data_IF_712905789288
#
_entry.id   IF_712905789288
#
_cell.length_a   1.000
_cell.length_b   1.000
_cell.length_c   1.000
_cell.angle_alpha   90.00
_cell.angle_beta   90.00
_cell.angle_gamma   90.00
#
_symmetry.space_group_name_H-M   'P 1'
#
loop_
_entity.id
_entity.type
_entity.pdbx_description
1 polymer ?
#
# COMPACT_ATOMS: atom_id res chain seq x y z
N UNK A 1 21.05 -49.56 -66.70
CA UNK A 1 21.24 -50.68 -66.21
C UNK A 1 22.72 -50.47 -64.73
N UNK A 2 21.69 -50.32 -63.54
CA UNK A 2 20.19 -50.07 -63.06
C UNK A 2 20.77 -49.43 -61.65
N UNK A 3 19.66 -48.95 -61.27
CA UNK A 3 19.29 -48.44 -60.29
C UNK A 3 19.14 -48.87 -58.72
N UNK A 4 18.95 -48.79 -57.60
CA UNK A 4 18.87 -49.41 -56.39
C UNK A 4 19.24 -50.98 -55.70
N UNK A 5 19.75 -50.67 -54.34
CA UNK A 5 19.92 -49.59 -53.21
C UNK A 5 20.11 -50.11 -52.05
N UNK A 6 20.70 -49.78 -51.59
CA UNK A 6 21.17 -50.75 -49.61
C UNK A 6 20.83 -49.34 -48.60
N UNK A 7 19.65 -49.87 -48.10
CA UNK A 7 19.14 -49.16 -46.62
C UNK A 7 19.98 -48.53 -45.42
N UNK A 8 19.37 -47.23 -45.22
CA UNK A 8 18.72 -46.96 -43.64
C UNK A 8 19.22 -47.71 -42.46
N UNK A 9 20.32 -46.80 -41.55
CA UNK A 9 19.50 -46.38 -39.80
C UNK A 9 20.37 -46.54 -39.13
N UNK A 10 21.45 -45.67 -38.44
CA UNK A 10 20.54 -44.30 -37.92
C UNK A 10 21.16 -44.32 -36.72
N UNK A 11 21.94 -43.66 -36.10
CA UNK A 11 22.42 -43.41 -34.71
C UNK A 11 22.51 -41.73 -34.53
N UNK A 12 21.99 -40.91 -33.74
CA UNK A 12 21.38 -39.60 -33.91
C UNK A 12 22.18 -38.49 -32.79
N UNK A 13 23.32 -37.93 -33.18
CA UNK A 13 24.26 -37.13 -32.14
C UNK A 13 23.35 -36.19 -31.90
N UNK A 14 23.17 -36.23 -30.13
CA UNK A 14 22.19 -35.75 -28.93
C UNK A 14 23.13 -34.56 -29.09
N UNK A 15 22.54 -33.30 -29.99
CA UNK A 15 22.42 -32.01 -29.71
C UNK A 15 22.06 -31.37 -28.07
N UNK A 16 23.12 -31.08 -27.42
CA UNK A 16 22.69 -30.47 -26.26
C UNK A 16 21.78 -28.95 -26.21
N UNK A 17 20.75 -28.94 -25.34
CA UNK A 17 19.73 -27.68 -25.98
C UNK A 17 20.38 -26.52 -25.19
N UNK A 18 20.42 -25.89 -26.50
CA UNK A 18 21.14 -24.35 -25.59
C UNK A 18 19.79 -24.08 -24.88
N UNK A 19 20.65 -24.14 -23.42
CA UNK A 19 19.62 -23.09 -22.56
C UNK A 19 19.65 -21.66 -22.97
N UNK A 20 18.55 -21.21 -23.05
CA UNK A 20 17.92 -19.87 -23.52
C UNK A 20 18.40 -19.50 -22.21
N UNK A 21 19.26 -18.71 -22.21
CA UNK A 21 19.18 -17.34 -20.89
C UNK A 21 18.25 -16.40 -21.30
N UNK A 22 17.13 -16.77 -20.66
CA UNK A 22 16.15 -15.88 -20.07
C UNK A 22 16.55 -14.62 -19.29
N UNK A 23 17.10 -13.51 -20.43
CA UNK A 23 17.10 -12.55 -19.07
C UNK A 23 16.69 -12.00 -18.10
N UNK A 24 17.70 -12.03 -16.93
CA UNK A 24 16.61 -11.51 -15.49
C UNK A 24 15.41 -11.22 -15.33
N UNK A 25 14.26 -11.67 -15.77
CA UNK A 25 12.61 -11.13 -15.93
C UNK A 25 13.10 -10.09 -14.71
N UNK A 26 12.85 -8.78 -14.71
CA UNK A 26 12.48 -8.03 -13.75
C UNK A 26 12.21 -8.09 -12.69
N UNK A 27 12.12 -8.78 -11.93
CA UNK A 27 11.37 -9.28 -10.85
C UNK A 27 9.84 -8.46 -10.32
N UNK A 28 8.89 -8.25 -11.23
CA UNK A 28 7.89 -7.42 -10.44
C UNK A 28 8.06 -7.59 -8.95
N UNK A 29 8.19 -6.26 -8.41
CA UNK A 29 8.28 -6.28 -7.57
C UNK A 29 6.94 -6.03 -6.48
N UNK A 30 6.46 -7.04 -6.19
CA UNK A 30 4.82 -7.30 -5.80
C UNK A 30 4.72 -6.55 -4.50
N UNK A 31 5.42 -6.07 -3.79
CA UNK A 31 5.81 -5.15 -2.78
C UNK A 31 5.20 -4.25 -2.67
N UNK A 32 3.84 -3.98 -2.22
CA UNK A 32 2.69 -2.01 -2.58
C UNK A 32 3.93 -1.73 -1.12
N UNK A 33 4.49 -0.36 -1.55
CA UNK A 33 5.21 0.64 -0.83
C UNK A 33 4.01 2.00 -0.51
N UNK A 34 4.01 1.99 1.11
CA UNK A 34 3.20 3.01 1.69
C UNK A 34 3.74 3.89 1.95
N UNK A 35 3.38 5.12 1.48
CA UNK A 35 3.44 6.63 2.12
C UNK A 35 2.33 6.55 3.34
N UNK A 36 3.10 6.89 4.51
CA UNK A 36 2.18 6.88 6.23
C UNK A 36 1.99 8.07 6.20
N UNK A 37 0.97 8.60 5.90
CA UNK A 37 0.42 10.06 6.59
C UNK A 37 0.09 10.37 7.85
N UNK A 38 0.38 11.07 9.19
CA UNK A 38 -0.17 11.13 10.27
C UNK A 38 -0.03 12.55 11.20
N UNK A 39 -0.94 12.75 11.44
CA UNK A 39 -0.84 13.69 12.67
C UNK A 39 -0.18 13.43 14.41
N UNK A 40 0.51 13.37 15.12
CA UNK A 40 0.70 13.50 15.98
C UNK A 40 1.68 14.51 16.92
N UNK A 41 0.86 15.05 18.00
CA UNK A 41 1.49 16.20 18.48
C UNK A 41 2.23 15.74 19.60
N UNK A 42 2.11 14.83 20.20
CA UNK A 42 2.79 13.71 21.77
C UNK A 42 3.71 12.78 21.15
N UNK A 43 4.81 12.61 21.99
CA UNK A 43 5.96 11.37 21.48
C UNK A 43 5.14 9.88 21.79
N UNK A 44 3.86 9.86 22.37
CA UNK A 44 3.55 8.43 22.90
C UNK A 44 2.57 8.25 21.87
N UNK A 45 1.55 9.22 21.21
CA UNK A 45 0.87 9.12 19.93
C UNK A 45 1.71 8.72 18.99
N UNK A 46 2.72 9.39 18.39
CA UNK A 46 3.84 8.92 17.55
C UNK A 46 4.80 7.46 17.69
N UNK A 47 4.87 7.15 19.13
CA UNK A 47 5.23 5.52 19.08
C UNK A 47 4.02 4.76 19.01
N UNK A 48 2.78 5.12 19.53
CA UNK A 48 1.53 4.19 18.44
C UNK A 48 1.45 4.08 17.15
N UNK A 49 1.61 5.31 16.54
CA UNK A 49 2.25 4.74 15.24
C UNK A 49 2.73 4.19 14.77
N UNK A 50 4.21 4.36 15.15
CA UNK A 50 5.10 3.23 14.94
C UNK A 50 4.68 1.58 15.37
N UNK A 51 4.22 1.23 16.54
CA UNK A 51 3.54 0.39 16.37
C UNK A 51 2.65 -0.55 15.95
N UNK A 52 1.70 0.45 14.96
CA UNK A 52 0.63 -0.01 13.80
C UNK A 52 1.84 0.23 12.86
N UNK A 53 2.61 0.96 11.91
CA UNK A 53 3.18 0.71 11.35
C UNK A 53 4.38 -0.96 11.07
N UNK A 54 4.96 -0.86 12.22
CA UNK A 54 5.56 -2.21 12.46
C UNK A 54 4.97 -3.04 12.45
N UNK A 55 3.46 -3.46 13.32
CA UNK A 55 2.63 -4.54 13.01
C UNK A 55 2.46 -4.68 11.42
N UNK A 56 2.12 -3.26 10.97
CA UNK A 56 1.57 -3.84 9.08
C UNK A 56 2.98 -4.50 8.57
N UNK A 57 3.33 -4.07 8.94
CA UNK A 57 5.20 -4.98 8.27
C UNK A 57 5.40 -6.00 8.07
N UNK A 58 4.94 -6.42 9.67
CA UNK A 58 5.22 -7.71 10.21
C UNK A 58 4.20 -8.85 9.79
N UNK A 59 2.52 -8.48 9.80
CA UNK A 59 1.94 -9.15 9.48
C UNK A 59 1.71 -9.11 7.90
N UNK A 60 2.15 -7.95 6.66
CA UNK A 60 2.28 -8.05 5.23
C UNK A 60 3.28 -9.00 4.64
N UNK A 61 4.37 -9.43 6.01
CA UNK A 61 5.50 -10.98 5.90
C UNK A 61 6.15 -10.12 4.23
N UNK A 62 6.48 -9.00 3.86
CA UNK A 62 6.96 -8.34 2.74
C UNK A 62 6.25 -7.92 1.81
N UNK A 63 5.08 -8.13 1.68
CA UNK A 63 3.90 -7.84 0.56
C UNK A 63 3.74 -6.22 0.44
N UNK A 64 3.44 -5.84 1.83
CA UNK A 64 3.31 -4.46 2.41
C UNK A 64 4.83 -4.29 3.37
N UNK A 65 4.85 -2.56 2.48
CA UNK A 65 6.54 -1.99 3.43
C UNK A 65 6.28 -0.33 3.46
N UNK A 66 6.16 0.13 4.51
CA UNK A 66 6.04 1.14 4.57
C UNK A 66 7.47 2.12 4.38
N UNK A 67 7.01 2.58 2.94
CA UNK A 67 8.65 3.20 2.83
C UNK A 67 9.12 4.69 3.10
N UNK A 68 7.78 5.25 3.43
CA UNK A 68 7.87 6.80 4.28
C UNK A 68 7.04 6.94 5.16
N UNK A 69 7.07 7.77 6.26
CA UNK A 69 6.43 8.16 7.29
C UNK A 69 6.06 9.64 7.46
N UNK A 70 5.30 10.47 7.50
CA UNK A 70 5.08 11.95 7.50
C UNK A 70 4.48 12.54 8.69
N UNK A 71 4.32 12.73 9.73
CA UNK A 71 4.12 13.35 10.79
C UNK A 71 3.41 15.04 10.11
N UNK A 72 2.21 15.26 10.40
CA UNK A 72 1.98 16.68 9.94
C UNK A 72 1.93 17.57 10.80
N UNK A 73 2.23 17.11 12.48
CA UNK A 73 2.31 18.21 13.23
C UNK A 73 3.94 18.97 13.27
N UNK A 74 4.71 18.92 12.48
CA UNK A 74 6.14 19.10 12.42
C UNK A 74 5.92 20.33 11.43
N UNK A 75 6.13 21.42 11.45
CA UNK A 75 6.23 22.22 10.59
C UNK A 75 6.41 22.61 9.38
N UNK A 76 7.02 21.53 8.84
CA UNK A 76 7.55 21.14 7.38
C UNK A 76 6.76 19.79 7.09
N UNK A 77 5.99 19.00 7.70
CA UNK A 77 5.01 17.89 7.48
C UNK A 77 4.64 17.83 6.40
N UNK A 78 3.85 18.97 5.83
CA UNK A 78 3.01 19.09 4.87
C UNK A 78 3.98 19.35 3.48
N UNK A 79 5.52 19.60 3.31
CA UNK A 79 6.43 19.44 2.44
C UNK A 79 7.03 18.35 1.77
N UNK A 80 6.49 17.47 3.19
CA UNK A 80 7.08 16.26 3.04
C UNK A 80 6.29 14.94 2.87
N UNK A 81 5.26 15.38 2.64
CA UNK A 81 4.18 14.94 1.95
C UNK A 81 4.30 14.68 0.47
N UNK A 82 4.36 13.74 -0.35
CA UNK A 82 4.46 13.31 -1.80
C UNK A 82 3.53 13.70 -2.56
N UNK A 83 3.18 14.34 -3.70
CA UNK A 83 2.18 14.34 -4.51
C UNK A 83 1.27 13.62 -5.26
N UNK A 84 0.74 13.82 -6.21
CA UNK A 84 -0.13 12.81 -6.76
C UNK A 84 0.75 11.86 -7.44
N UNK A 85 2.07 12.31 -8.33
CA UNK A 85 2.94 11.34 -8.71
C UNK A 85 3.74 10.67 -8.32
N UNK A 86 3.67 10.39 -6.68
CA UNK A 86 3.66 9.15 -5.90
C UNK A 86 2.81 8.36 -6.14
N UNK A 87 1.50 7.92 -6.80
CA UNK A 87 0.43 7.11 -7.04
C UNK A 87 0.67 7.30 -8.34
N UNK A 88 1.40 7.18 -9.20
CA UNK A 88 1.62 7.07 -10.89
C UNK A 88 2.16 5.84 -10.84
N UNK A 89 2.85 5.52 -9.57
CA UNK A 89 3.81 4.24 -9.70
C UNK A 89 2.73 2.89 -8.83
N UNK A 90 2.90 1.80 -9.97
CA UNK A 90 2.42 0.79 -9.61
C UNK A 90 1.81 0.84 -8.48
N UNK A 91 2.79 0.31 -7.40
CA UNK A 91 2.90 -0.26 -6.42
C UNK A 91 3.04 0.46 -5.04
N UNK A 92 2.75 2.05 -5.65
CA UNK A 92 2.63 2.67 -4.42
C UNK A 92 0.99 2.43 -3.69
N UNK A 93 0.68 3.39 -3.04
CA UNK A 93 -0.35 3.17 -2.11
C UNK A 93 0.02 4.56 -1.06
N UNK A 94 -1.10 5.57 -0.70
CA UNK A 94 -0.88 6.21 0.40
C UNK A 94 -1.78 6.01 1.81
N UNK A 95 -1.05 5.94 2.81
CA UNK A 95 -2.58 5.25 3.88
C UNK A 95 -2.31 6.71 5.08
N UNK A 96 -3.82 6.97 5.04
CA UNK A 96 -3.80 8.13 6.10
C UNK A 96 -3.98 7.58 7.71
N UNK A 97 -3.34 8.00 8.17
CA UNK A 97 -3.94 7.82 10.09
C UNK A 97 -4.86 8.57 10.08
N UNK A 98 -6.23 8.72 10.54
CA UNK A 98 -7.49 9.61 10.55
C UNK A 98 -7.46 9.73 12.21
N UNK A 99 -7.53 10.87 13.13
CA UNK A 99 -8.05 11.58 13.96
C UNK A 99 -8.91 12.39 13.71
N UNK A 100 -9.98 12.62 14.66
CA UNK A 100 -10.90 13.62 14.02
C UNK A 100 -10.21 14.77 14.07
N UNK A 101 -9.21 15.12 14.68
CA UNK A 101 -8.70 16.74 14.91
C UNK A 101 -7.66 16.79 13.52
N UNK A 102 -7.22 15.95 12.78
CA UNK A 102 -5.77 15.58 11.53
C UNK A 102 -7.22 15.99 10.15
N UNK A 103 -8.76 15.75 10.40
CA UNK A 103 -9.09 15.50 9.13
C UNK A 103 -9.37 16.90 8.80
N UNK A 104 -9.34 17.66 8.83
CA UNK A 104 -9.22 18.89 7.82
C UNK A 104 -7.83 19.43 7.74
N UNK A 105 -7.00 19.19 7.88
CA UNK A 105 -5.40 19.35 7.74
C UNK A 105 -5.07 18.35 6.89
N UNK A 106 -5.59 16.75 6.67
CA UNK A 106 -5.89 15.78 5.54
C UNK A 106 -6.40 16.73 4.65
N UNK A 107 -7.60 17.29 4.61
CA UNK A 107 -8.42 17.45 3.48
C UNK A 107 -7.73 18.56 2.34
N UNK A 108 -6.91 19.86 3.52
CA UNK A 108 -5.98 20.70 2.90
C UNK A 108 -4.99 19.96 2.03
N UNK A 109 -4.28 18.85 2.44
CA UNK A 109 -3.35 18.02 1.85
C UNK A 109 -3.87 17.59 0.55
N UNK A 110 -4.63 16.78 0.99
CA UNK A 110 -5.53 15.85 0.15
C UNK A 110 -5.64 16.88 -1.49
N UNK A 111 -6.06 17.73 -1.23
CA UNK A 111 -6.21 18.53 -2.26
C UNK A 111 -4.69 19.66 -2.76
N UNK A 112 -4.47 19.80 -2.06
CA UNK A 112 -2.64 20.22 -2.48
C UNK A 112 -1.70 19.58 -3.32
N UNK A 113 -1.84 18.38 -2.86
CA UNK A 113 -1.05 17.24 -3.16
C UNK A 113 -1.92 16.32 -4.52
N UNK A 114 -2.89 17.08 -4.89
CA UNK A 114 -4.32 16.74 -5.84
C UNK A 114 -4.37 14.65 -5.95
N UNK A 115 -4.43 14.64 -4.66
CA UNK A 115 -5.08 12.89 -4.27
C UNK A 115 -6.58 13.41 -4.22
N UNK A 116 -6.95 14.62 -4.47
CA UNK A 116 -8.22 14.39 -5.12
C UNK A 116 -8.23 15.12 -6.51
N UNK A 117 -9.70 14.36 -7.27
CA UNK A 117 -9.46 14.62 -8.81
C UNK A 117 -11.01 14.89 -8.88
N UNK A 118 -11.73 16.04 -9.75
CA UNK A 118 -13.06 16.01 -9.73
C UNK A 118 -13.57 16.04 -8.96
N UNK A 119 -13.24 16.33 -6.99
CA UNK A 119 -14.30 15.70 -6.12
C UNK A 119 -13.85 14.59 -5.47
N UNK A 120 -13.50 13.49 -6.34
CA UNK A 120 -13.34 11.76 -6.32
C UNK A 120 -11.84 11.78 -5.50
N UNK A 121 -11.56 11.08 -4.17
CA UNK A 121 -10.66 10.60 -3.93
C UNK A 121 -9.69 9.71 -4.39
N UNK A 122 -8.37 9.37 -5.28
CA UNK A 122 -7.37 8.54 -5.96
C UNK A 122 -8.46 7.08 -4.84
N UNK A 123 -8.17 6.11 -5.62
CA UNK A 123 -8.37 4.97 -5.21
C UNK A 123 -7.00 4.29 -4.64
N UNK A 124 -5.82 4.72 -4.73
CA UNK A 124 -4.96 3.98 -3.94
C UNK A 124 -4.70 4.37 -2.55
N UNK A 125 -5.40 5.38 -2.25
CA UNK A 125 -5.25 6.50 -0.94
C UNK A 125 -6.64 5.85 -0.12
N UNK A 126 -5.55 5.16 1.13
CA UNK A 126 -6.39 4.21 2.16
C UNK A 126 -6.45 5.13 3.73
N UNK A 127 -7.39 4.84 4.07
CA UNK A 127 -7.60 5.34 5.66
C UNK A 127 -7.98 4.51 6.65
N UNK A 128 -7.13 4.71 8.05
CA UNK A 128 -7.51 4.18 9.03
C UNK A 128 -7.58 4.85 10.07
N UNK A 129 -8.55 4.47 10.83
CA UNK A 129 -8.82 4.83 12.28
C UNK A 129 -8.31 3.98 13.47
N UNK A 130 -7.23 4.11 14.86
CA UNK A 130 -7.18 2.98 15.59
C UNK A 130 -8.45 3.10 16.56
N UNK A 131 -8.97 4.42 17.01
CA UNK A 131 -9.86 3.77 17.32
C UNK A 131 -11.39 3.74 17.28
N UNK A 132 -12.57 4.39 17.40
CA UNK A 132 -13.86 4.69 16.54
C UNK A 132 -13.68 4.96 15.50
N UNK A 133 -14.95 4.27 14.40
CA UNK A 133 -15.18 4.58 13.19
C UNK A 133 -14.99 6.16 13.17
N UNK A 134 -14.60 6.22 12.06
CA UNK A 134 -14.49 8.16 11.93
C UNK A 134 -15.47 8.44 10.43
N UNK A 135 -16.58 7.43 9.86
CA UNK A 135 -17.25 7.59 8.58
C UNK A 135 -17.96 8.53 8.35
N UNK A 136 -18.43 9.00 9.58
CA UNK A 136 -19.57 10.27 9.43
C UNK A 136 -18.51 11.47 9.51
N UNK A 137 -17.57 11.78 9.54
CA UNK A 137 -16.63 12.81 9.49
C UNK A 137 -15.29 12.60 8.15
N UNK A 138 -16.04 11.77 7.45
CA UNK A 138 -14.74 11.07 6.21
C UNK A 138 -15.29 10.22 5.53
N UNK A 139 -15.05 10.79 4.02
CA UNK A 139 -14.04 11.28 3.84
C UNK A 139 -14.92 13.03 4.07
N UNK A 140 -13.97 14.37 4.52
CA UNK A 140 -14.53 15.48 4.35
C UNK A 140 -14.62 16.25 3.43
N UNK A 141 -16.01 17.00 3.55
CA UNK A 141 -16.27 18.34 2.77
C UNK A 141 -16.69 17.64 1.53
N UNK A 142 -16.40 18.28 0.10
CA UNK A 142 -17.56 17.34 -1.33
C UNK A 142 -16.64 16.31 -1.92
N UNK A 143 -16.03 15.87 -0.93
CA UNK A 143 -14.75 14.61 -1.59
C UNK A 143 -15.84 13.50 -1.26
N UNK A 144 -15.59 12.83 -2.70
CA UNK A 144 -16.54 11.12 -2.71
C UNK A 144 -14.95 9.96 -2.80
N UNK A 145 -15.82 8.95 -2.39
CA UNK A 145 -14.86 7.85 -2.46
C UNK A 145 -14.65 7.65 -3.65
N UNK A 146 -13.32 7.60 -4.51
CA UNK A 146 -13.06 7.34 -5.63
C UNK A 146 -12.87 5.69 -5.96
N UNK A 147 -13.30 5.08 -5.37
CA UNK A 147 -13.06 3.30 -5.22
C UNK A 147 -14.70 2.95 -4.71
N UNK A 148 -14.99 1.28 -5.68
CA UNK A 148 -16.27 1.04 -4.97
C UNK A 148 -15.63 -0.17 -3.35
N UNK A 149 -14.80 -0.10 -3.43
CA UNK A 149 -13.54 -1.01 -2.95
C UNK A 149 -13.69 -0.75 -1.59
N UNK A 150 -13.49 -1.11 -0.51
CA UNK A 150 -13.29 -1.18 0.98
C UNK A 150 -11.41 -0.45 0.99
N UNK A 151 -11.99 1.12 1.16
CA UNK A 151 -10.82 1.84 1.47
C UNK A 151 -10.41 2.69 3.31
N UNK A 152 -11.32 2.57 3.89
CA UNK A 152 -11.49 3.14 5.00
C UNK A 152 -11.91 2.19 6.35
N UNK A 153 -10.55 1.78 6.78
CA UNK A 153 -10.54 0.90 8.26
C UNK A 153 -10.37 1.58 9.61
N UNK A 154 -11.55 1.05 10.52
CA UNK A 154 -11.67 1.52 11.56
C UNK A 154 -11.49 0.44 12.51
N UNK A 155 -9.83 0.47 13.50
CA UNK A 155 -9.86 -0.58 14.72
C UNK A 155 -10.89 -0.80 15.30
N UNK A 156 -11.07 0.27 15.92
CA UNK A 156 -12.48 0.14 17.00
C UNK A 156 -11.71 -0.15 18.51
N UNK A 157 -10.14 0.16 18.40
CA UNK A 157 -9.73 0.03 20.22
C UNK A 157 -10.41 0.83 21.19
N UNK A 158 -10.56 0.23 22.21
CA UNK A 158 -11.61 1.47 23.05
C UNK A 158 -9.96 2.14 23.87
N UNK A 159 -8.94 1.55 24.14
CA UNK A 159 -8.35 2.35 24.75
C UNK A 159 -6.62 2.75 24.09
N UNK A 160 -7.03 3.75 22.88
CA UNK A 160 -5.74 4.26 21.92
C UNK A 160 -4.14 4.13 22.36
N UNK A 161 -4.22 4.93 23.48
CA UNK A 161 -2.74 5.42 24.30
C UNK A 161 -2.18 4.49 24.90
N UNK A 162 -2.39 3.16 25.02
CA UNK A 162 -1.80 1.99 25.52
C UNK A 162 -1.53 0.99 24.52
N UNK A 163 -1.87 1.09 22.89
CA UNK A 163 -1.88 -0.18 22.07
C UNK A 163 -0.30 -0.64 21.69
N UNK A 164 0.17 -1.58 21.73
CA UNK A 164 1.29 -2.04 21.48
C UNK A 164 1.36 -3.00 20.03
N UNK A 165 2.31 -3.37 19.20
CA UNK A 165 2.23 -3.87 18.10
C UNK A 165 1.50 -4.79 17.88
N UNK A 166 1.59 -5.94 18.92
CA UNK A 166 0.89 -7.03 18.66
C UNK A 166 -0.77 -7.09 19.11
N UNK A 167 -1.48 -5.79 19.65
CA UNK A 167 -2.73 -5.69 19.73
C UNK A 167 -3.44 -5.52 18.23
N UNK A 168 -2.06 -4.62 17.54
CA UNK A 168 -2.76 -4.57 15.64
C UNK A 168 -2.37 -5.60 15.12
N UNK A 169 -1.51 -6.40 15.27
CA UNK A 169 -0.96 -7.63 14.69
C UNK A 169 -2.20 -8.52 14.92
N UNK A 170 -3.08 -8.84 15.95
CA UNK A 170 -4.08 -9.62 16.01
C UNK A 170 -5.20 -9.48 15.74
N UNK A 171 -5.07 -8.26 15.25
CA UNK A 171 -6.70 -7.31 14.73
C UNK A 171 -6.99 -8.17 12.89
N UNK A 172 -7.97 -8.94 13.04
CA UNK A 172 -8.87 -8.47 11.52
C UNK A 172 -8.50 -7.69 10.84
N UNK A 173 -8.99 -6.44 11.01
CA UNK A 173 -8.58 -5.22 10.56
C UNK A 173 -7.50 -4.73 9.71
N UNK A 174 -5.84 -5.63 10.38
CA UNK A 174 -4.98 -5.59 10.39
C UNK A 174 -4.45 -6.47 8.80
N UNK A 175 -5.31 -7.82 8.72
CA UNK A 175 -5.31 -8.17 7.91
C UNK A 175 -6.15 -8.00 6.72
N UNK A 176 -7.19 -7.62 6.74
CA UNK A 176 -8.63 -6.88 5.70
C UNK A 176 -7.65 -5.62 4.83
N UNK A 177 -6.83 -4.67 6.36
CA UNK A 177 -5.65 -3.42 5.43
C UNK A 177 -4.96 -4.33 4.42
N UNK A 178 -4.39 -4.70 4.92
CA UNK A 178 -2.88 -5.55 4.48
C UNK A 178 -3.70 -6.17 2.83
N UNK A 179 -5.25 -7.03 2.95
CA UNK A 179 -5.10 -7.62 1.66
C UNK A 179 -5.97 -6.73 0.68
N UNK A 180 -6.53 -5.61 1.23
CA UNK A 180 -6.95 -4.69 -0.05
C UNK A 180 -5.43 -3.63 -0.09
N UNK A 181 -5.14 -3.92 0.38
CA UNK A 181 -3.71 -2.89 -0.11
C UNK A 181 -2.84 -3.69 -1.58
N UNK A 182 -2.90 -5.00 -1.50
CA UNK A 182 -2.27 -6.05 -2.43
C UNK A 182 -3.29 -5.91 -3.53
N UNK A 183 -4.96 -6.34 -3.12
CA UNK A 183 -5.99 -6.14 -4.00
C UNK A 183 -6.03 -4.81 -4.95
N UNK A 184 -5.39 -3.28 -4.48
CA UNK A 184 -5.24 -2.67 -5.28
C UNK A 184 -4.36 -3.21 -6.55
N UNK A 185 -5.09 -2.69 -7.63
CA UNK A 185 -4.92 -3.40 -8.88
C UNK A 185 -5.32 -2.03 -9.71
N UNK A 186 -4.00 -1.82 -10.95
CA UNK A 186 -4.18 -1.19 -12.03
C UNK A 186 -5.89 -0.76 -12.66
N UNK A 187 -6.23 -0.07 -12.28
CA UNK A 187 -7.41 0.51 -13.80
C UNK A 187 -6.62 1.43 -14.93
#
# INVERSE_FOLDING_TARGET
MGNDSSKEKGKQNVEQPRKHVQAPGKVLNDTKKVLLVYKSDTKEEELIVRHFRDALTDKANGSVKVEKSVNLANGNGNDNVKDSSWLDEVNNVVLLCLTSEAISLLEQILREKRYVQEGRLNGKVFSVSFGASLKDQWPPGRIQKGSEHVRDFAFNFENVDSLKPKDFEKSDRMTALVAAMQGTCID
#
